data_IF_229058441916
#
_entry.id   IF_229058441916
#
_cell.length_a   1.000
_cell.length_b   1.000
_cell.length_c   1.000
_cell.angle_alpha   90.00
_cell.angle_beta   90.00
_cell.angle_gamma   90.00
#
_symmetry.space_group_name_H-M   'P 1'
#
loop_
_entity.id
_entity.type
_entity.pdbx_description
1 polymer ?
#
# COMPACT_ATOMS: atom_id res chain seq x y z
N UNK A 1 12.90 37.41 6.64
CA UNK A 1 11.79 36.34 6.91
C UNK A 1 12.03 35.65 6.30
N UNK A 2 11.61 34.54 6.79
CA UNK A 2 11.21 33.30 6.22
C UNK A 2 9.68 33.55 5.16
N UNK A 3 9.73 32.49 4.24
CA UNK A 3 8.67 33.10 3.43
C UNK A 3 7.84 31.58 4.27
N UNK A 4 6.04 31.75 3.91
CA UNK A 4 4.82 31.12 4.93
C UNK A 4 5.58 29.40 3.84
N UNK A 5 5.60 29.89 2.82
CA UNK A 5 5.60 28.32 1.98
C UNK A 5 6.97 27.87 1.59
N UNK A 6 6.89 26.71 1.78
CA UNK A 6 8.49 26.42 1.94
C UNK A 6 8.62 25.31 1.81
N UNK A 7 9.61 24.91 0.33
CA UNK A 7 9.52 23.00 -0.25
C UNK A 7 10.54 22.64 -0.61
N UNK A 8 11.35 21.99 -0.15
CA UNK A 8 12.47 21.30 -0.78
C UNK A 8 12.24 20.05 -1.74
N UNK A 9 11.21 20.23 -2.49
CA UNK A 9 10.55 19.11 -3.75
C UNK A 9 11.12 19.78 -4.73
N UNK A 10 10.21 20.91 -5.30
CA UNK A 10 10.85 21.23 -6.82
C UNK A 10 11.04 22.83 -6.98
N UNK A 11 10.77 23.63 -7.70
CA UNK A 11 11.27 25.05 -8.38
C UNK A 11 11.11 25.34 -9.81
N UNK A 12 10.00 26.02 -10.16
CA UNK A 12 9.67 26.06 -11.04
C UNK A 12 9.88 27.59 -11.07
N UNK A 13 10.85 27.92 -12.70
CA UNK A 13 11.57 29.49 -13.05
C UNK A 13 11.02 29.27 -14.56
N UNK A 14 11.52 30.82 -15.28
CA UNK A 14 11.21 30.92 -16.42
C UNK A 14 11.85 30.00 -17.37
N UNK A 15 10.64 29.02 -18.15
CA UNK A 15 11.11 27.95 -19.18
C UNK A 15 12.18 26.55 -19.02
N UNK A 16 11.73 26.26 -17.10
CA UNK A 16 13.02 25.53 -16.79
C UNK A 16 12.10 25.06 -15.00
N UNK A 17 12.50 23.60 -15.13
CA UNK A 17 11.60 23.08 -13.19
C UNK A 17 12.33 22.21 -13.29
N UNK A 18 13.13 22.13 -11.67
CA UNK A 18 14.06 21.18 -10.93
C UNK A 18 13.16 20.42 -9.94
N UNK A 19 13.07 19.11 -10.13
CA UNK A 19 12.75 18.12 -9.38
C UNK A 19 14.52 18.20 -8.28
N UNK A 20 13.86 18.08 -7.04
CA UNK A 20 15.40 17.43 -5.85
C UNK A 20 16.70 17.68 -6.12
N UNK A 21 16.53 19.01 -7.60
CA UNK A 21 17.95 19.55 -7.65
C UNK A 21 18.08 18.99 -9.66
N UNK A 22 17.39 17.91 -9.47
CA UNK A 22 17.37 17.46 -11.37
C UNK A 22 16.20 18.31 -11.94
N UNK A 23 17.48 19.00 -13.11
CA UNK A 23 16.36 19.28 -14.29
C UNK A 23 15.15 18.41 -14.55
N UNK A 24 13.88 19.00 -14.30
CA UNK A 24 12.86 18.01 -15.23
C UNK A 24 12.87 17.68 -16.58
N UNK A 25 13.39 18.70 -17.43
CA UNK A 25 13.38 18.29 -18.77
C UNK A 25 15.02 16.95 -18.92
N UNK A 26 15.83 17.00 -18.18
CA UNK A 26 16.34 15.81 -18.26
C UNK A 26 16.14 15.02 -17.45
N UNK A 27 15.20 14.93 -16.98
CA UNK A 27 14.25 13.66 -16.61
C UNK A 27 13.79 12.86 -17.18
N UNK A 28 12.79 13.63 -17.97
CA UNK A 28 12.02 13.07 -19.13
C UNK A 28 12.89 12.44 -20.52
N UNK A 29 12.89 11.37 -20.84
CA UNK A 29 13.70 9.92 -21.52
C UNK A 29 14.36 9.43 -20.94
N UNK A 30 15.38 10.51 -20.16
CA UNK A 30 16.81 9.48 -19.29
C UNK A 30 16.55 8.85 -17.82
N UNK A 31 15.14 8.82 -17.64
CA UNK A 31 14.88 8.32 -16.24
C UNK A 31 13.12 7.57 -16.57
N UNK A 32 12.90 6.11 -15.62
CA UNK A 32 11.48 5.82 -16.27
C UNK A 32 10.79 6.76 -15.37
N UNK A 33 9.09 6.20 -14.79
CA UNK A 33 8.52 6.85 -13.98
C UNK A 33 8.57 6.47 -12.87
N UNK A 34 9.10 5.31 -12.23
CA UNK A 34 9.22 4.46 -11.29
C UNK A 34 10.55 5.42 -10.35
N UNK A 35 11.97 5.45 -11.06
CA UNK A 35 12.72 6.35 -11.09
C UNK A 35 12.38 7.33 -10.80
N UNK A 36 11.78 8.54 -11.10
CA UNK A 36 11.05 9.87 -10.98
C UNK A 36 10.18 9.71 -9.78
N UNK A 37 9.53 8.80 -9.50
CA UNK A 37 8.66 8.50 -8.28
C UNK A 37 9.75 8.88 -7.05
N UNK A 38 10.41 7.54 -7.23
CA UNK A 38 11.53 7.15 -5.79
C UNK A 38 12.01 8.33 -5.69
N UNK A 39 12.67 9.31 -6.51
CA UNK A 39 13.45 10.74 -6.78
C UNK A 39 12.38 11.90 -6.29
N UNK A 40 11.49 12.30 -6.24
CA UNK A 40 10.26 12.45 -5.72
C UNK A 40 9.75 12.38 -4.36
N UNK A 41 9.71 10.96 -3.86
CA UNK A 41 9.54 10.91 -2.35
C UNK A 41 10.53 10.63 -1.79
N UNK A 42 12.08 10.18 -2.22
CA UNK A 42 13.46 9.85 -1.40
C UNK A 42 13.97 11.06 -1.24
N UNK A 43 13.76 11.88 -2.37
CA UNK A 43 15.11 12.93 -2.61
C UNK A 43 16.58 12.71 -3.39
N UNK A 44 16.39 11.31 -3.82
CA UNK A 44 17.58 10.81 -4.06
C UNK A 44 17.45 10.43 -5.22
N UNK A 45 17.79 9.95 -6.62
CA UNK A 45 17.75 8.49 -7.21
C UNK A 45 18.19 7.14 -7.09
N UNK A 46 17.34 6.14 -7.22
CA UNK A 46 17.14 5.11 -6.72
C UNK A 46 18.40 4.06 -7.57
N UNK A 47 18.97 3.20 -6.90
CA UNK A 47 20.12 2.54 -7.63
C UNK A 47 19.65 1.59 -8.25
N UNK A 48 20.01 1.30 -9.07
CA UNK A 48 19.82 0.38 -10.71
C UNK A 48 19.15 -1.51 -9.81
N UNK A 49 18.93 -1.79 -8.48
CA UNK A 49 18.50 -2.40 -8.06
C UNK A 49 17.04 -1.94 -7.16
N UNK A 50 17.04 -0.93 -6.57
CA UNK A 50 15.97 -0.18 -6.36
C UNK A 50 15.08 0.30 -7.16
N UNK A 51 15.39 0.86 -8.09
CA UNK A 51 14.75 1.26 -9.33
C UNK A 51 14.18 -0.06 -10.03
N UNK A 52 14.61 -1.28 -10.22
CA UNK A 52 14.05 -2.25 -10.37
C UNK A 52 13.30 -2.74 -9.57
N UNK A 53 13.27 -2.91 -8.05
CA UNK A 53 12.25 -2.88 -7.13
C UNK A 53 10.81 -1.95 -7.07
N UNK A 54 11.34 -1.14 -6.92
CA UNK A 54 10.69 0.21 -7.59
C UNK A 54 9.16 0.08 -8.21
N UNK A 55 9.75 -0.49 -9.66
CA UNK A 55 8.98 -0.69 -10.90
C UNK A 55 8.15 -1.76 -10.12
N UNK A 56 8.46 -3.24 -9.95
CA UNK A 56 7.89 -4.00 -9.14
C UNK A 56 6.94 -3.87 -8.30
N UNK A 57 6.98 -2.97 -7.59
CA UNK A 57 6.04 -2.59 -6.38
C UNK A 57 5.16 -1.95 -6.87
N UNK A 58 5.07 -0.97 -7.56
CA UNK A 58 4.12 -0.30 -8.38
C UNK A 58 3.39 -1.28 -9.36
N UNK A 59 3.97 -2.27 -9.91
CA UNK A 59 2.94 -3.19 -10.98
C UNK A 59 2.47 -4.50 -9.77
N UNK A 60 2.80 -4.48 -8.64
CA UNK A 60 2.04 -5.19 -8.35
C UNK A 60 0.69 -5.01 -7.35
N UNK A 61 0.21 -3.80 -7.41
CA UNK A 61 -1.45 -3.31 -7.32
C UNK A 61 -2.03 -2.48 -8.32
N UNK A 62 -1.59 -2.60 -9.48
CA UNK A 62 -2.31 -1.83 -10.64
C UNK A 62 -3.64 -2.00 -10.45
N UNK A 63 -4.58 -3.28 -10.11
CA UNK A 63 -6.16 -3.02 -9.98
C UNK A 63 -6.27 -4.21 -9.01
N UNK A 64 -7.53 -4.27 -8.28
CA UNK A 64 -8.05 -5.80 -7.36
C UNK A 64 -9.63 -5.95 -7.84
N UNK A 65 -10.22 -5.32 -9.20
CA UNK A 65 -11.81 -5.23 -9.11
C UNK A 65 -12.04 -4.66 -8.35
N UNK A 66 -13.77 -5.35 -7.86
CA UNK A 66 -14.46 -5.02 -6.74
C UNK A 66 -14.49 -5.34 -5.48
N UNK A 67 -12.84 -6.42 -5.41
CA UNK A 67 -12.56 -6.51 -3.99
C UNK A 67 -12.39 -5.65 -3.79
N UNK A 68 -11.48 -4.48 -3.99
CA UNK A 68 -11.07 -3.22 -3.46
C UNK A 68 -11.81 -2.45 -3.68
N UNK A 69 -12.17 -1.83 -2.31
CA UNK A 69 -13.17 -0.94 -1.73
C UNK A 69 -13.00 0.10 -2.74
N UNK A 70 -11.85 0.42 -3.38
CA UNK A 70 -11.56 2.02 -3.96
C UNK A 70 -12.12 1.53 -4.92
N UNK A 71 -12.54 0.42 -5.84
CA UNK A 71 -13.27 0.32 -7.35
C UNK A 71 -14.93 0.69 -7.02
N UNK A 72 -15.45 -0.14 -5.96
CA UNK A 72 -16.59 0.47 -5.54
C UNK A 72 -16.68 1.95 -5.53
N UNK A 73 -16.61 2.53 -4.47
CA UNK A 73 -16.43 3.89 -4.09
C UNK A 73 -16.14 4.75 -5.51
N UNK A 74 -14.94 4.56 -6.17
CA UNK A 74 -14.65 5.34 -7.45
C UNK A 74 -16.25 5.12 -8.30
N UNK A 75 -16.52 3.92 -8.82
CA UNK A 75 -17.59 3.80 -9.85
C UNK A 75 -18.86 4.34 -9.03
N UNK A 76 -19.13 4.32 -7.76
CA UNK A 76 -20.38 4.39 -7.47
C UNK A 76 -20.52 6.30 -7.64
N UNK A 77 -19.42 7.23 -7.09
CA UNK A 77 -19.32 8.25 -7.44
C UNK A 77 -19.17 8.62 -8.92
N UNK A 78 -19.14 8.13 -9.65
CA UNK A 78 -18.48 8.25 -10.88
C UNK A 78 -19.96 8.34 -11.86
N UNK A 79 -20.72 7.38 -11.10
CA UNK A 79 -22.36 7.36 -11.78
C UNK A 79 -23.22 7.94 -11.36
N UNK A 80 -23.12 8.75 -10.32
CA UNK A 80 -23.68 10.33 -9.80
C UNK A 80 -23.29 11.27 -10.30
N UNK A 81 -21.97 11.65 -10.43
CA UNK A 81 -21.25 12.54 -10.57
C UNK A 81 -20.26 12.19 -11.61
N UNK A 82 -20.49 12.31 -12.93
CA UNK A 82 -19.61 11.36 -14.45
C UNK A 82 -18.74 12.50 -14.69
N UNK A 83 -17.61 12.59 -13.37
CA UNK A 83 -16.81 13.73 -14.13
C UNK A 83 -15.33 12.99 -13.63
N UNK A 84 -14.53 12.45 -13.88
CA UNK A 84 -12.41 12.00 -13.40
C UNK A 84 -11.99 11.83 -12.78
N UNK A 85 -12.35 13.34 -12.34
CA UNK A 85 -11.33 13.93 -11.06
C UNK A 85 -12.32 13.89 -9.71
N UNK A 86 -13.54 13.84 -9.50
CA UNK A 86 -14.13 13.22 -8.70
C UNK A 86 -14.20 11.52 -8.23
N UNK A 87 -14.92 10.93 -8.75
CA UNK A 87 -14.79 9.39 -8.98
C UNK A 87 -13.26 9.02 -8.50
N UNK A 88 -11.74 9.41 -9.11
CA UNK A 88 -10.73 9.06 -8.82
C UNK A 88 -10.75 9.33 -7.43
N UNK A 89 -10.89 10.81 -7.12
CA UNK A 89 -11.10 11.22 -5.67
C UNK A 89 -11.48 10.16 -5.01
N UNK A 90 -12.77 9.47 -5.02
CA UNK A 90 -13.75 9.12 -4.17
C UNK A 90 -13.13 7.61 -3.93
N UNK A 91 -12.51 6.90 -5.05
CA UNK A 91 -11.39 5.70 -4.40
C UNK A 91 -10.40 5.89 -3.59
N UNK A 92 -9.49 7.27 -4.03
CA UNK A 92 -8.51 7.35 -2.90
C UNK A 92 -8.80 6.98 -1.58
N UNK A 93 -9.67 7.71 -1.42
CA UNK A 93 -10.13 8.00 0.14
C UNK A 93 -10.83 7.09 0.11
N UNK A 94 -11.13 5.82 0.12
CA UNK A 94 -11.13 4.47 0.78
C UNK A 94 -9.38 3.68 1.24
N UNK A 95 -8.50 4.42 0.83
CA UNK A 95 -6.92 4.00 0.91
C UNK A 95 -6.90 4.61 3.19
N UNK A 96 -6.63 3.34 3.37
CA UNK A 96 -6.43 3.54 4.73
C UNK A 96 -5.81 2.16 5.92
N UNK A 97 -6.28 2.59 7.20
CA UNK A 97 -5.65 1.02 8.07
C UNK A 97 -6.13 -0.05 7.78
N UNK A 98 -7.21 -0.13 6.77
CA UNK A 98 -7.76 -1.86 6.60
C UNK A 98 -7.32 -1.92 5.58
N UNK A 99 -6.81 -1.01 4.63
CA UNK A 99 -6.68 -1.37 2.95
C UNK A 99 -5.52 -0.80 2.17
N UNK A 100 -4.08 -1.05 1.73
CA UNK A 100 -3.52 -0.34 0.93
C UNK A 100 -2.65 0.44 2.09
N UNK A 101 -2.11 0.02 3.04
CA UNK A 101 -1.23 -0.05 4.35
C UNK A 101 -0.17 -0.43 4.68
N UNK A 102 0.64 -0.31 3.84
CA UNK A 102 1.87 -1.44 4.36
C UNK A 102 2.68 -0.86 4.89
N UNK A 103 2.57 0.76 5.35
CA UNK A 103 3.19 1.49 6.38
C UNK A 103 3.11 1.05 7.89
N UNK A 104 2.15 0.04 8.20
CA UNK A 104 1.68 -0.91 9.40
C UNK A 104 2.22 -1.65 9.24
N UNK A 105 2.80 -2.56 8.46
CA UNK A 105 3.60 -3.81 8.02
C UNK A 105 5.13 -3.42 9.00
N UNK A 106 5.39 -2.20 8.30
CA UNK A 106 6.42 -1.82 8.18
C UNK A 106 7.09 -1.04 9.83
N UNK A 107 5.80 -0.39 10.38
CA UNK A 107 5.97 -0.27 11.82
C UNK A 107 6.34 -1.44 12.67
N UNK A 108 5.43 -2.34 12.39
CA UNK A 108 5.54 -3.14 13.45
C UNK A 108 7.21 -4.15 13.25
N UNK A 109 7.47 -4.38 11.89
CA UNK A 109 8.74 -5.02 11.35
C UNK A 109 10.07 -4.08 12.04
N UNK A 110 9.52 -2.98 11.93
CA UNK A 110 10.62 -1.66 12.75
C UNK A 110 10.40 -2.10 14.13
N UNK A 111 9.70 -2.28 15.16
CA UNK A 111 9.84 -2.35 16.50
C UNK A 111 10.42 -3.57 17.12
N UNK A 112 9.89 -4.96 16.07
CA UNK A 112 10.66 -6.61 15.88
C UNK A 112 11.91 -6.63 15.79
N UNK A 113 12.49 -5.78 15.06
CA UNK A 113 13.75 -5.91 14.90
C UNK A 113 14.53 -4.45 15.93
N UNK A 114 13.88 -4.04 15.79
CA UNK A 114 14.53 -3.20 17.17
C UNK A 114 14.64 -3.90 18.54
N UNK A 115 13.39 -4.21 19.34
CA UNK A 115 14.01 -5.20 20.50
C UNK A 115 14.70 -6.42 19.65
N UNK A 116 14.67 -7.30 18.92
CA UNK A 116 15.83 -8.19 18.61
C UNK A 116 17.21 -7.33 18.75
N UNK A 117 17.50 -6.40 18.25
CA UNK A 117 18.35 -5.80 18.52
C UNK A 117 18.99 -5.05 20.14
N UNK A 118 18.12 -4.35 20.48
CA UNK A 118 18.59 -4.08 21.56
C UNK A 118 18.26 -4.66 23.00
N UNK A 119 17.97 -5.70 22.79
CA UNK A 119 18.09 -7.32 23.87
C UNK A 119 18.68 -8.11 23.44
N UNK A 120 19.73 -7.96 22.44
CA UNK A 120 20.71 -8.65 21.57
C UNK A 120 19.99 -10.53 21.64
N UNK A 121 19.25 -10.73 21.01
CA UNK A 121 18.35 -11.93 21.02
C UNK A 121 18.35 -12.00 19.44
N UNK A 122 17.71 -13.56 19.56
CA UNK A 122 17.84 -14.23 17.95
C UNK A 122 16.47 -13.67 17.52
N UNK A 123 16.66 -13.60 16.04
CA UNK A 123 15.26 -13.24 15.43
C UNK A 123 14.14 -13.90 15.72
N UNK A 124 14.00 -15.72 15.76
CA UNK A 124 13.19 -16.46 15.86
C UNK A 124 12.69 -16.32 17.67
N UNK A 125 14.16 -15.73 18.46
CA UNK A 125 13.67 -15.66 19.94
C UNK A 125 12.69 -14.24 20.05
N UNK A 126 12.89 -12.84 18.95
CA UNK A 126 11.99 -12.27 18.77
C UNK A 126 10.91 -12.32 18.01
N UNK A 127 10.81 -13.11 17.00
CA UNK A 127 9.40 -13.42 16.30
C UNK A 127 8.15 -13.91 17.04
N UNK A 128 9.09 -15.38 18.10
CA UNK A 128 8.58 -16.17 19.22
C UNK A 128 7.25 -14.65 20.30
N UNK A 129 8.24 -13.76 20.93
CA UNK A 129 7.39 -12.77 21.70
C UNK A 129 6.66 -12.01 21.24
N UNK A 130 6.65 -11.52 19.66
CA UNK A 130 5.96 -10.67 18.82
C UNK A 130 4.70 -11.56 18.97
N UNK A 131 5.20 -12.78 18.18
CA UNK A 131 3.74 -13.54 18.19
C UNK A 131 2.70 -13.58 19.50
N UNK A 132 3.32 -14.26 20.24
CA UNK A 132 2.85 -14.18 21.93
C UNK A 132 2.10 -12.95 22.09
N UNK A 133 2.61 -11.53 22.40
CA UNK A 133 2.50 -10.73 22.34
C UNK A 133 0.99 -10.09 21.86
N UNK A 134 1.23 -10.06 20.42
CA UNK A 134 0.04 -10.08 19.82
C UNK A 134 -1.11 -10.79 19.55
N UNK A 135 -1.12 -12.04 20.45
CA UNK A 135 -1.85 -13.07 20.39
C UNK A 135 -2.61 -12.59 21.71
N UNK A 136 -1.75 -12.41 22.78
CA UNK A 136 -2.34 -12.29 24.42
C UNK A 136 -3.25 -11.37 24.26
N UNK A 137 -2.66 -9.71 23.34
CA UNK A 137 -3.71 -8.55 22.87
C UNK A 137 -4.86 -8.94 22.02
N UNK A 138 -4.63 -10.39 21.13
CA UNK A 138 -6.05 -10.62 20.37
C UNK A 138 -6.36 -9.33 19.11
N UNK A 139 -5.16 -9.13 19.06
CA UNK A 139 -4.80 -8.09 17.86
C UNK A 139 -4.29 -8.83 16.84
N UNK A 140 -4.49 -8.66 15.10
CA UNK A 140 -3.88 -9.42 14.37
C UNK A 140 -2.78 -8.99 13.88
N UNK A 141 -2.03 -9.63 12.99
CA UNK A 141 -0.40 -9.31 12.55
C UNK A 141 -0.69 -8.32 11.24
N UNK A 142 -0.20 -7.00 11.13
CA UNK A 142 -0.44 -6.18 10.09
C UNK A 142 0.42 -7.23 9.10
N UNK A 143 -0.12 -7.05 7.62
CA UNK A 143 0.73 -8.28 6.35
C UNK A 143 -0.48 -9.67 6.43
N UNK A 144 -0.56 -10.15 7.56
CA UNK A 144 -1.09 -11.49 7.68
C UNK A 144 -2.14 -11.83 7.17
N UNK A 145 -2.66 -12.07 6.19
CA UNK A 145 -3.75 -13.17 5.56
C UNK A 145 -4.34 -12.03 4.46
N UNK A 146 -5.75 -12.86 4.12
CA UNK A 146 -6.16 -12.15 2.58
C UNK A 146 -7.07 -12.48 2.48
N UNK A 147 -8.34 -12.08 1.96
CA UNK A 147 -9.51 -12.46 2.10
C UNK A 147 -9.71 -13.82 0.62
N UNK A 148 -9.17 -13.53 -0.32
CA UNK A 148 -9.26 -14.69 -1.29
C UNK A 148 -7.76 -15.44 -1.67
N UNK A 149 -6.73 -14.95 -0.90
CA UNK A 149 -5.83 -15.94 -1.16
C UNK A 149 -5.45 -16.26 0.41
N UNK A 150 -5.27 -17.75 0.25
CA UNK A 150 -5.07 -18.75 0.79
C UNK A 150 -3.83 -19.37 0.58
N UNK A 151 -3.02 -19.22 2.14
CA UNK A 151 -1.56 -20.09 2.16
C UNK A 151 -0.71 -19.85 1.10
N UNK A 152 -0.51 -18.83 -0.09
CA UNK A 152 0.24 -17.77 -0.90
C UNK A 152 -0.39 -16.46 -1.26
N UNK A 153 0.00 -15.90 -1.29
CA UNK A 153 -0.39 -14.51 -2.29
C UNK A 153 0.52 -14.40 -3.62
N UNK A 154 0.54 -14.85 -4.69
CA UNK A 154 1.08 -14.36 -5.95
C UNK A 154 2.52 -13.11 -6.00
N UNK A 155 1.42 -12.30 -5.30
CA UNK A 155 2.29 -10.58 -5.39
C UNK A 155 3.26 -10.56 -4.22
N UNK A 156 3.05 -11.08 -3.58
CA UNK A 156 4.00 -11.04 -2.22
C UNK A 156 5.35 -11.99 -2.20
N UNK A 157 5.05 -13.37 -3.09
CA UNK A 157 5.76 -14.25 -3.50
C UNK A 157 6.74 -13.74 -4.74
N UNK A 158 6.10 -12.88 -5.57
CA UNK A 158 7.23 -12.46 -7.20
C UNK A 158 8.10 -11.28 -6.17
N UNK A 159 7.43 -10.16 -5.84
CA UNK A 159 8.27 -9.17 -4.97
C UNK A 159 9.27 -10.01 -3.95
N UNK A 160 9.26 -10.59 -3.05
CA UNK A 160 10.42 -11.35 -2.08
C UNK A 160 11.44 -11.81 -3.06
N UNK A 161 10.84 -12.68 -4.12
CA UNK A 161 11.69 -13.27 -5.56
C UNK A 161 12.82 -12.34 -6.27
N UNK A 162 12.10 -10.96 -6.62
CA UNK A 162 12.99 -9.78 -6.88
C UNK A 162 13.83 -8.94 -6.09
N UNK A 163 13.29 -9.11 -5.05
CA UNK A 163 13.83 -8.58 -3.78
C UNK A 163 14.87 -9.23 -3.37
N UNK A 164 15.18 -10.91 -3.88
CA UNK A 164 16.21 -11.53 -3.67
C UNK A 164 17.03 -11.38 -4.95
N UNK A 165 16.56 -11.24 -6.20
CA UNK A 165 17.51 -10.91 -7.35
C UNK A 165 18.20 -9.62 -7.23
N UNK A 166 17.51 -8.77 -6.36
CA UNK A 166 18.49 -7.41 -6.32
C UNK A 166 19.02 -7.35 -4.91
N UNK A 167 19.72 -8.26 -3.87
CA UNK A 167 19.92 -8.59 -3.05
C UNK A 167 19.43 -7.56 -1.80
N UNK A 168 18.35 -7.56 -1.81
CA UNK A 168 17.36 -6.42 -1.01
C UNK A 168 16.96 -7.71 0.32
N UNK A 169 17.52 -8.67 0.63
CA UNK A 169 16.72 -9.63 1.66
C UNK A 169 17.31 -9.11 2.90
N UNK A 170 17.66 -8.51 3.31
CA UNK A 170 17.48 -8.06 4.88
C UNK A 170 16.85 -8.30 5.68
N UNK A 171 17.08 -7.65 7.33
CA UNK A 171 16.07 -8.01 8.57
C UNK A 171 14.64 -8.18 8.74
N UNK A 172 14.34 -6.92 7.71
CA UNK A 172 12.95 -6.58 7.38
C UNK A 172 11.95 -7.99 7.10
N UNK A 173 12.41 -8.18 5.82
CA UNK A 173 11.78 -9.22 5.12
C UNK A 173 12.04 -10.54 6.12
N UNK A 174 13.23 -11.21 6.39
CA UNK A 174 13.52 -12.39 7.43
C UNK A 174 13.13 -12.10 8.78
N UNK A 175 12.90 -10.83 9.34
CA UNK A 175 11.73 -11.31 10.51
C UNK A 175 10.50 -11.19 10.47
N UNK A 176 9.82 -10.82 8.99
CA UNK A 176 8.57 -10.88 8.94
C UNK A 176 8.47 -12.50 8.32
N UNK A 177 9.28 -13.01 7.25
CA UNK A 177 9.03 -14.48 7.03
C UNK A 177 9.20 -15.72 8.66
N UNK A 178 9.74 -14.63 9.74
CA UNK A 178 10.39 -15.67 11.11
C UNK A 178 9.01 -15.32 11.67
N UNK A 179 8.20 -14.43 12.15
CA UNK A 179 6.68 -14.28 12.70
C UNK A 179 5.59 -14.91 11.38
N UNK A 180 5.87 -15.17 10.25
CA UNK A 180 4.88 -15.67 9.62
C UNK A 180 4.85 -17.04 9.98
N UNK A 181 6.14 -17.52 10.15
CA UNK A 181 6.40 -19.12 10.13
C UNK A 181 6.42 -19.71 11.47
N UNK A 182 6.37 -18.40 12.86
CA UNK A 182 6.31 -18.98 14.13
C UNK A 182 3.93 -18.58 14.41
N UNK A 183 3.61 -17.63 13.68
CA UNK A 183 2.50 -17.30 13.45
C UNK A 183 1.18 -18.68 13.04
N UNK A 184 1.92 -19.44 11.88
CA UNK A 184 1.41 -20.55 11.29
C UNK A 184 1.75 -21.93 12.45
N UNK A 185 2.96 -21.76 12.82
CA UNK A 185 3.27 -23.25 13.96
C UNK A 185 1.82 -23.11 15.52
N UNK A 186 1.98 -21.96 15.62
CA UNK A 186 1.60 -21.99 17.10
C UNK A 186 0.10 -21.70 17.00
N UNK A 187 -0.60 -21.27 15.91
CA UNK A 187 -2.01 -21.10 15.58
C UNK A 187 -2.59 -22.54 14.76
N UNK A 188 -1.50 -22.94 14.19
CA UNK A 188 -2.35 -24.15 12.90
C UNK A 188 -2.51 -23.83 11.94
N UNK A 189 -2.81 -22.28 11.61
CA UNK A 189 -3.89 -21.30 10.84
C UNK A 189 -3.04 -21.70 9.42
N UNK A 190 -2.82 -22.83 8.45
CA UNK A 190 -1.79 -22.84 7.51
C UNK A 190 -2.17 -21.72 6.34
N UNK A 191 -3.66 -21.89 6.27
CA UNK A 191 -4.10 -20.88 5.09
C UNK A 191 -4.04 -19.46 5.35
N UNK A 192 -3.00 -18.47 6.63
CA UNK A 192 -2.50 -17.40 6.56
C UNK A 192 -1.35 -17.41 6.05
N UNK A 193 -1.66 -16.10 4.63
CA UNK A 193 -0.32 -15.78 3.93
C UNK A 193 0.56 -14.30 4.14
N UNK A 194 1.51 -14.52 4.38
CA UNK A 194 1.75 -13.04 3.60
C UNK A 194 1.22 -12.18 2.68
N UNK A 195 0.34 -11.28 2.92
CA UNK A 195 -0.13 -10.47 2.15
C UNK A 195 1.01 -9.50 0.85
N UNK A 196 0.70 -8.91 0.38
CA UNK A 196 1.17 -8.09 -0.40
C UNK A 196 1.55 -6.35 0.07
N UNK A 197 0.64 -6.17 0.80
CA UNK A 197 0.51 -4.41 1.79
C UNK A 197 2.35 -5.17 2.78
N UNK A 198 2.14 -6.35 3.39
CA UNK A 198 3.50 -6.73 4.41
C UNK A 198 4.09 -7.08 3.76
N UNK A 199 4.46 -7.61 2.40
CA UNK A 199 5.48 -7.87 1.53
C UNK A 199 6.32 -6.41 1.46
N UNK A 200 5.53 -5.34 0.69
CA UNK A 200 5.76 -3.68 0.27
C UNK A 200 6.31 -3.48 1.75
N UNK A 201 5.50 -3.36 2.83
CA UNK A 201 6.32 -2.74 4.06
C UNK A 201 7.69 -3.25 4.63
N UNK A 202 7.71 -4.38 4.51
CA UNK A 202 9.19 -5.03 4.42
C UNK A 202 10.18 -4.99 3.89
N UNK A 203 9.85 -4.62 2.32
CA UNK A 203 10.79 -4.47 1.29
C UNK A 203 11.28 -2.92 1.63
N UNK A 204 9.89 -2.26 1.74
CA UNK A 204 10.06 -0.84 1.34
C UNK A 204 11.01 -0.26 2.60
N UNK A 205 10.69 -0.79 4.04
CA UNK A 205 11.43 -0.84 4.83
C UNK A 205 13.09 -0.81 4.83
N UNK A 206 13.28 -2.22 4.21
CA UNK A 206 14.76 -1.87 3.44
C UNK A 206 15.55 -1.14 2.70
N UNK A 207 14.95 -0.84 1.71
CA UNK A 207 15.36 0.56 0.65
C UNK A 207 15.35 1.52 1.57
N UNK A 208 14.42 2.00 2.40
CA UNK A 208 14.99 2.77 3.12
C UNK A 208 13.36 4.11 3.33
N UNK A 209 11.95 3.58 3.04
CA UNK A 209 11.41 4.58 3.08
C UNK A 209 10.28 4.85 4.32
N UNK A 210 10.04 5.59 4.26
CA UNK A 210 9.50 6.41 5.74
C UNK A 210 8.00 5.91 5.79
N UNK A 211 6.93 5.36 6.88
CA UNK A 211 5.83 5.05 6.54
C UNK A 211 4.93 5.86 6.03
N UNK A 212 4.78 7.32 5.69
CA UNK A 212 4.40 7.97 4.93
C UNK A 212 4.49 7.92 3.61
N UNK A 213 6.14 8.00 2.89
CA UNK A 213 6.02 7.49 1.67
C UNK A 213 5.75 6.40 1.44
N UNK A 214 6.00 5.17 2.22
CA UNK A 214 5.06 3.83 1.67
C UNK A 214 3.59 3.67 1.72
N UNK A 215 2.94 4.62 1.92
CA UNK A 215 1.84 5.03 2.14
C UNK A 215 1.34 5.61 0.45
N UNK A 216 2.47 6.69 0.37
CA UNK A 216 2.21 7.45 -1.39
C UNK A 216 2.48 6.20 -2.63
N UNK A 217 2.87 5.23 -1.85
CA UNK A 217 3.97 4.62 -3.28
C UNK A 217 2.46 3.70 -4.06
N UNK A 218 1.91 3.26 -2.29
CA UNK A 218 0.72 2.11 -2.33
C UNK A 218 -0.40 2.57 -3.29
N UNK A 219 -0.62 4.24 -2.80
CA UNK A 219 -1.96 4.87 -3.19
C UNK A 219 -1.44 5.01 -4.94
N UNK A 220 -0.04 5.22 -5.35
CA UNK A 220 0.07 5.85 -6.73
C UNK A 220 -0.04 4.32 -7.30
N UNK A 221 0.35 2.93 -6.69
CA UNK A 221 0.74 1.93 -7.14
C UNK A 221 -1.42 1.46 -7.93
N UNK A 222 -2.51 1.82 -6.79
CA UNK A 222 -3.53 1.41 -7.46
C UNK A 222 -4.30 2.87 -8.28
N UNK A 223 -3.87 3.52 -8.40
CA UNK A 223 -4.26 4.83 -8.92
C UNK A 223 -4.80 4.39 -10.46
N UNK A 224 -3.97 4.08 -11.19
CA UNK A 224 -4.06 3.70 -12.66
C UNK A 224 -5.53 3.06 -12.61
N UNK A 225 -5.88 2.05 -11.82
CA UNK A 225 -7.11 0.72 -12.15
C UNK A 225 -8.40 1.54 -11.58
N UNK A 226 -8.00 2.02 -10.54
CA UNK A 226 -9.16 3.47 -10.10
C UNK A 226 -9.46 4.23 -10.92
N UNK A 227 -8.64 5.09 -12.19
CA UNK A 227 -9.03 5.98 -12.81
C UNK A 227 -9.52 5.02 -14.10
N UNK A 228 -9.29 4.08 -14.20
CA UNK A 228 -9.75 3.03 -15.61
C UNK A 228 -10.86 3.04 -15.27
N UNK A 229 -11.45 2.45 -13.91
CA UNK A 229 -12.61 1.78 -13.44
C UNK A 229 -13.81 3.31 -13.89
N UNK A 230 -13.15 4.42 -12.85
CA UNK A 230 -14.23 5.82 -13.66
C UNK A 230 -14.33 5.92 -14.90
N UNK A 231 -13.58 6.01 -15.77
CA UNK A 231 -13.61 6.00 -17.44
C UNK A 231 -14.83 4.98 -17.46
N UNK A 232 -14.35 3.91 -17.54
CA UNK A 232 -14.93 2.82 -18.34
C UNK A 232 -16.59 2.88 -17.30
N UNK A 233 -16.94 3.44 -15.98
CA UNK A 233 -18.25 3.44 -15.47
C UNK A 233 -19.22 5.24 -16.11
N UNK A 234 -18.15 6.09 -16.76
CA UNK A 234 -18.75 7.00 -17.25
C UNK A 234 -19.37 6.30 -19.07
N UNK A 235 -18.33 6.14 -19.41
CA UNK A 235 -18.44 5.62 -20.85
C UNK A 235 -19.51 4.47 -20.84
N UNK A 236 -19.43 3.23 -20.12
CA UNK A 236 -20.04 2.19 -20.46
C UNK A 236 -21.20 2.23 -19.56
N UNK A 237 -21.07 2.31 -17.93
CA UNK A 237 -21.49 2.65 -16.93
C UNK A 237 -23.05 2.48 -17.06
N UNK A 238 -24.00 2.68 -15.61
CA UNK A 238 -25.58 2.85 -15.35
C UNK A 238 -25.41 4.49 -14.81
N UNK A 239 -26.34 5.41 -14.83
CA UNK A 239 -26.17 6.65 -14.54
C UNK A 239 -27.09 6.26 -13.58
N UNK A 240 -26.49 6.99 -11.99
CA UNK A 240 -27.24 6.87 -10.76
C UNK A 240 -27.23 5.35 -10.34
N UNK A 241 -26.18 4.71 -9.88
CA UNK A 241 -26.37 3.39 -9.38
C UNK A 241 -26.87 3.86 -7.65
N UNK A 242 -27.91 2.45 -7.19
CA UNK A 242 -28.84 2.81 -6.53
C UNK A 242 -28.26 1.31 -5.77
N UNK A 243 -29.11 1.18 -4.90
CA UNK A 243 -28.83 -0.05 -3.74
C UNK A 243 -30.19 -0.52 -3.78
N UNK A 244 -30.66 -1.40 -4.32
CA UNK A 244 -32.12 -1.72 -4.23
C UNK A 244 -32.84 -2.58 -2.90
N UNK A 245 -33.78 -2.40 -2.70
CA UNK A 245 -34.46 -2.78 -1.40
C UNK A 245 -34.13 -3.93 -1.32
N UNK A 246 -34.11 -4.80 -2.18
CA UNK A 246 -33.61 -6.24 -2.09
C UNK A 246 -32.43 -6.58 -1.37
N UNK A 247 -31.54 -5.45 -1.58
CA UNK A 247 -29.81 -5.73 -1.42
C UNK A 247 -29.48 -4.85 -0.43
N UNK A 248 -30.87 -4.62 0.75
CA UNK A 248 -30.58 -3.80 2.18
C UNK A 248 -31.81 -4.05 3.25
N UNK A 249 -31.35 -4.24 4.40
CA UNK A 249 -31.78 -4.74 5.68
C UNK A 249 -32.10 -3.20 6.61
N UNK A 250 -33.52 -3.17 6.16
CA UNK A 250 -33.63 -1.58 7.66
C UNK A 250 -33.96 -2.27 8.96
N UNK A 251 -33.32 -2.04 9.55
CA UNK A 251 -33.04 -2.50 10.88
C UNK A 251 -33.72 -2.22 12.06
N UNK A 252 -34.07 -1.01 11.51
CA UNK A 252 -34.67 0.31 12.72
C UNK A 252 -36.25 0.02 12.63
N UNK A 253 -36.87 0.78 13.37
CA UNK A 253 -38.38 0.95 14.17
C UNK A 253 -38.94 0.59 12.55
N UNK A 254 -40.22 -0.17 12.80
CA UNK A 254 -41.28 0.02 11.61
C UNK A 254 -42.12 1.56 11.43
N UNK A 255 -42.55 1.40 11.18
CA UNK A 255 -43.28 2.79 10.51
C UNK A 255 -44.58 3.18 11.73
N UNK A 256 -44.37 4.44 12.24
CA UNK A 256 -45.20 4.72 13.09
C UNK A 256 -45.40 6.17 13.10
N UNK A 257 -46.93 6.77 13.80
CA UNK A 257 -47.48 8.62 13.31
C UNK A 257 -46.33 9.15 14.24
N UNK A 258 -46.96 10.39 13.53
CA UNK A 258 -46.10 12.01 14.51
C UNK A 258 -47.16 12.19 15.27
N UNK A 259 -46.49 12.77 16.47
CA UNK A 259 -47.49 13.09 17.67
C UNK A 259 -47.82 14.28 17.11
#
# INVERSE_FOLDING_TARGET
MAHEWQTKISRVMEGKAIIRGYSHEALIGDRSYAEGVFLTLRGELPTKHEARMMDAMLMSLLDHGFIAASVLAARYCASGNPQLVPGTAAGLLTAGSNTISPQHSAEFLDNAVKMMRAENITMEEAARRVVAKVRAEKRRIPGLGHPTHKGDDFRARKLRQIASECGLLGDKIKMFEAIHAEFLRSTGKQGICINVDGMLGAIMSEIGFRPMQMAAVALLAVLPGIMAHVIEEIEEGKPLRIVRDEDNDYLGHPERPVP
#
